data_IF_519070296428
#
_entry.id   IF_519070296428
#
_cell.length_a   1.000
_cell.length_b   1.000
_cell.length_c   1.000
_cell.angle_alpha   90.00
_cell.angle_beta   90.00
_cell.angle_gamma   90.00
#
_symmetry.space_group_name_H-M   'P 1'
#
loop_
_entity.id
_entity.type
_entity.pdbx_description
1 polymer ?
#
# COMPACT_ATOMS: atom_id res chain seq x y z
N UNK A 1 37.72 13.64 18.08
CA UNK A 1 37.31 13.15 16.87
C UNK A 1 36.34 11.79 16.75
N UNK A 2 34.90 11.71 16.56
CA UNK A 2 34.08 10.36 16.83
C UNK A 2 33.32 10.78 15.64
N UNK A 3 34.26 10.42 14.26
CA UNK A 3 33.53 9.76 12.89
C UNK A 3 32.82 8.27 13.54
N UNK A 4 31.96 8.38 12.91
CA UNK A 4 30.53 7.01 11.87
C UNK A 4 29.65 7.52 12.58
N UNK A 5 28.40 8.15 11.60
CA UNK A 5 27.31 7.82 11.67
C UNK A 5 27.34 6.29 10.59
N UNK A 6 27.39 5.45 11.20
CA UNK A 6 26.74 4.35 10.46
C UNK A 6 25.40 4.31 9.82
N UNK A 7 25.10 5.35 8.55
CA UNK A 7 23.40 5.00 7.83
C UNK A 7 23.58 4.00 8.12
N UNK A 8 22.34 3.12 8.10
CA UNK A 8 21.62 1.83 8.52
C UNK A 8 21.34 1.48 7.19
N UNK A 9 20.78 2.51 6.07
CA UNK A 9 21.09 2.85 4.54
C UNK A 9 21.34 4.05 3.65
N UNK A 10 22.17 3.54 2.89
CA UNK A 10 22.91 4.62 1.75
C UNK A 10 22.09 4.86 0.38
N UNK A 11 22.64 5.71 -0.45
CA UNK A 11 22.07 6.05 -1.50
C UNK A 11 22.64 5.54 -2.71
N UNK A 12 21.41 4.49 -3.22
CA UNK A 12 22.80 3.96 -4.35
C UNK A 12 22.45 4.07 -5.61
N UNK A 13 21.07 4.25 -5.66
CA UNK A 13 20.79 4.24 -7.34
C UNK A 13 19.27 5.69 -7.27
N UNK A 14 19.49 6.35 -8.08
CA UNK A 14 18.66 7.69 -8.53
C UNK A 14 18.39 7.60 -9.69
N UNK A 15 17.10 8.14 -9.93
CA UNK A 15 16.74 8.58 -11.60
C UNK A 15 15.87 9.33 -11.83
N UNK A 16 15.36 10.17 -12.93
CA UNK A 16 13.97 11.29 -12.62
C UNK A 16 13.07 11.20 -13.91
N UNK A 17 12.04 10.75 -13.29
CA UNK A 17 10.79 10.90 -14.31
C UNK A 17 10.69 11.78 -15.20
N UNK A 18 9.72 12.24 -15.96
CA UNK A 18 8.86 13.68 -16.59
C UNK A 18 8.16 14.52 -15.75
N UNK A 19 7.32 13.81 -14.75
CA UNK A 19 6.65 14.32 -13.84
C UNK A 19 6.45 13.38 -12.65
N UNK A 20 5.64 14.13 -11.33
CA UNK A 20 5.84 13.95 -10.24
C UNK A 20 5.65 12.28 -9.77
N UNK A 21 5.93 11.12 -9.47
CA UNK A 21 6.02 9.37 -9.12
C UNK A 21 4.97 9.70 -8.28
N UNK A 22 3.77 8.56 -9.23
CA UNK A 22 2.51 7.95 -8.79
C UNK A 22 2.82 7.27 -7.47
N UNK A 23 3.32 6.24 -8.56
CA UNK A 23 3.30 4.57 -7.75
C UNK A 23 5.03 4.36 -7.71
N UNK A 24 5.56 3.53 -6.56
CA UNK A 24 6.90 2.52 -6.45
C UNK A 24 6.46 1.23 -6.56
N UNK A 25 6.71 0.22 -6.79
CA UNK A 25 6.23 -1.18 -6.60
C UNK A 25 7.93 -2.44 -6.55
N UNK A 26 8.05 -2.89 -5.71
CA UNK A 26 9.24 -4.29 -6.11
C UNK A 26 7.92 -5.38 -6.47
N UNK A 27 8.55 -6.15 -7.36
CA UNK A 27 8.10 -7.48 -7.54
C UNK A 27 8.32 -8.72 -6.74
N UNK A 28 7.36 -9.74 -6.84
CA UNK A 28 7.85 -10.36 -4.95
C UNK A 28 8.75 -11.07 -4.70
N UNK A 29 9.30 -11.00 -5.83
CA UNK A 29 11.03 -11.72 -5.59
C UNK A 29 12.02 -11.04 -5.26
N UNK A 30 11.40 -9.20 -5.80
CA UNK A 30 12.32 -8.27 -5.51
C UNK A 30 13.71 -8.06 -6.54
N UNK A 31 13.27 -9.20 -7.78
CA UNK A 31 14.49 -8.79 -8.86
C UNK A 31 13.95 -7.53 -9.50
N UNK A 32 12.81 -6.88 -9.27
CA UNK A 32 12.52 -5.75 -10.71
C UNK A 32 11.56 -4.96 -9.44
N UNK A 33 11.91 -3.67 -9.60
CA UNK A 33 11.02 -2.32 -9.57
C UNK A 33 10.33 -1.56 -10.77
N UNK A 34 9.03 -1.69 -10.34
CA UNK A 34 8.14 -0.41 -11.29
C UNK A 34 7.65 0.69 -11.28
N UNK A 35 7.86 1.51 -11.41
CA UNK A 35 7.78 2.78 -11.44
C UNK A 35 7.04 3.53 -12.47
N UNK A 36 6.23 4.32 -11.81
CA UNK A 36 5.12 5.43 -12.87
C UNK A 36 5.01 6.79 -12.27
N UNK A 37 4.32 7.66 -13.36
CA UNK A 37 4.60 8.80 -13.18
C UNK A 37 3.18 9.56 -13.93
N UNK A 38 2.60 11.08 -13.35
CA UNK A 38 1.41 11.84 -13.74
C UNK A 38 2.23 11.99 -15.44
N UNK A 39 2.66 11.85 -16.15
CA UNK A 39 3.13 12.38 -17.18
C UNK A 39 2.58 10.79 -18.12
N UNK A 40 2.33 9.71 -17.51
CA UNK A 40 1.60 8.43 -17.92
C UNK A 40 2.99 7.39 -18.05
N UNK A 41 4.26 7.61 -17.87
CA UNK A 41 5.41 6.63 -18.30
C UNK A 41 5.07 5.75 -17.04
N UNK A 42 5.28 4.51 -17.55
CA UNK A 42 5.75 3.07 -16.98
C UNK A 42 7.05 2.46 -17.20
N UNK A 43 7.75 2.63 -16.07
CA UNK A 43 9.24 2.23 -15.93
C UNK A 43 9.68 0.70 -15.20
N UNK A 44 10.74 -0.02 -15.77
CA UNK A 44 10.98 -0.64 -14.73
C UNK A 44 12.13 -1.23 -14.42
N UNK A 45 12.79 -1.38 -13.39
CA UNK A 45 14.14 -1.36 -13.17
C UNK A 45 14.62 -2.86 -12.97
N UNK A 46 15.40 -3.40 -13.49
CA UNK A 46 15.89 -5.07 -13.19
C UNK A 46 17.44 -4.82 -13.55
N UNK A 47 18.16 -5.51 -12.65
CA UNK A 47 19.35 -5.39 -12.28
C UNK A 47 20.43 -4.27 -12.74
N UNK A 48 19.76 -3.35 -12.17
CA UNK A 48 20.17 -1.99 -12.54
C UNK A 48 20.06 -1.02 -13.94
N UNK A 49 19.50 -1.65 -15.03
CA UNK A 49 19.31 -1.25 -16.65
C UNK A 49 17.50 -0.91 -15.76
N UNK A 50 17.04 0.19 -16.60
CA UNK A 50 15.90 0.99 -16.55
C UNK A 50 15.08 0.54 -18.65
N UNK A 51 14.02 0.31 -18.11
CA UNK A 51 13.62 -0.26 -19.08
C UNK A 51 11.87 0.50 -19.38
N UNK A 52 11.77 1.33 -20.58
CA UNK A 52 10.26 1.60 -20.52
C UNK A 52 9.34 0.75 -21.33
N UNK A 53 8.56 0.37 -20.21
CA UNK A 53 6.91 -0.52 -20.90
C UNK A 53 6.43 0.68 -21.63
N UNK A 54 6.16 1.58 -21.30
CA UNK A 54 5.72 3.26 -21.51
C UNK A 54 5.70 4.23 -21.58
N UNK A 55 6.16 5.00 -23.28
CA UNK A 55 6.41 6.15 -23.02
C UNK A 55 5.76 7.30 -22.19
N UNK A 56 5.86 8.37 -22.25
CA UNK A 56 4.75 9.73 -21.54
C UNK A 56 3.44 9.78 -22.67
N UNK A 57 2.54 9.88 -21.96
CA UNK A 57 0.83 9.92 -22.35
C UNK A 57 0.30 11.02 -22.25
N UNK A 58 0.52 11.55 -21.30
CA UNK A 58 -0.20 12.92 -21.12
C UNK A 58 -1.32 12.37 -20.21
N UNK A 59 -1.31 11.46 -19.63
CA UNK A 59 -2.81 11.01 -18.95
C UNK A 59 -1.87 10.04 -17.53
N UNK A 60 -2.37 10.42 -16.48
CA UNK A 60 -1.50 10.06 -15.07
C UNK A 60 -2.05 8.51 -15.11
N UNK A 61 -0.91 7.62 -14.77
CA UNK A 61 -0.99 6.77 -13.92
C UNK A 61 -1.05 6.64 -12.37
N UNK A 62 -1.88 6.27 -12.04
CA UNK A 62 -2.33 6.20 -10.47
C UNK A 62 -1.84 5.17 -9.50
N UNK A 63 -1.69 4.27 -10.50
CA UNK A 63 -1.48 2.71 -9.17
C UNK A 63 -0.70 1.72 -10.39
N UNK A 64 0.00 1.15 -10.17
CA UNK A 64 0.40 -0.64 -10.09
C UNK A 64 0.70 -1.56 -8.78
N UNK A 65 0.77 -2.45 -9.57
CA UNK A 65 0.99 -4.06 -8.60
C UNK A 65 1.30 -5.41 -9.41
N UNK A 66 2.37 -5.66 -8.85
CA UNK A 66 2.47 -6.89 -9.59
C UNK A 66 1.89 -8.30 -8.77
N UNK A 67 1.46 -9.02 -9.80
CA UNK A 67 1.23 -10.39 -9.21
C UNK A 67 1.59 -11.11 -8.35
N UNK A 68 1.56 -12.00 -7.20
CA UNK A 68 1.93 -12.98 -6.06
C UNK A 68 3.02 -13.44 -6.69
N UNK A 69 2.72 -14.17 -7.42
CA UNK A 69 4.12 -14.75 -8.48
C UNK A 69 4.92 -14.39 -9.43
N UNK A 70 4.86 -12.71 -9.00
CA UNK A 70 5.58 -11.53 -9.73
C UNK A 70 5.90 -11.62 -11.29
N UNK A 71 4.69 -12.50 -11.92
CA UNK A 71 4.45 -12.64 -13.33
C UNK A 71 4.26 -11.91 -14.19
N UNK A 72 3.36 -10.87 -13.64
CA UNK A 72 2.62 -9.94 -14.15
C UNK A 72 2.35 -8.45 -13.23
N UNK A 73 2.74 -7.07 -14.09
CA UNK A 73 2.54 -5.90 -13.60
C UNK A 73 1.45 -5.58 -14.37
N UNK A 74 0.58 -5.04 -13.52
CA UNK A 74 -0.70 -4.52 -13.51
C UNK A 74 -0.80 -3.10 -13.65
N UNK A 75 -1.37 -2.00 -14.43
CA UNK A 75 -1.01 -0.33 -14.24
C UNK A 75 -2.70 -0.08 -14.77
N UNK A 76 -2.68 1.16 -13.56
CA UNK A 76 -4.68 2.08 -14.13
C UNK A 76 -3.79 3.08 -13.90
N UNK A 77 -4.98 3.97 -14.48
CA UNK A 77 -4.83 5.86 -14.11
C UNK A 77 -6.37 6.54 -14.95
N UNK A 78 -5.66 7.76 -15.28
CA UNK A 78 -6.50 8.60 -16.03
C UNK A 78 -7.18 7.98 -17.35
N UNK A 79 -6.75 7.54 -17.83
CA UNK A 79 -7.36 7.27 -18.94
C UNK A 79 -8.30 5.35 -19.04
N UNK A 80 -8.87 5.23 -17.96
CA UNK A 80 -9.16 4.34 -17.55
C UNK A 80 -8.91 2.55 -18.00
N UNK A 81 -8.00 2.58 -18.63
CA UNK A 81 -7.28 1.33 -19.18
C UNK A 81 -6.44 0.67 -17.80
N UNK A 82 -6.73 -0.76 -17.97
CA UNK A 82 -5.82 -1.78 -16.89
C UNK A 82 -5.08 -2.09 -18.14
N UNK A 83 -3.44 -1.93 -18.13
CA UNK A 83 -2.69 -2.63 -18.84
C UNK A 83 -1.75 -3.21 -17.79
N UNK A 84 -1.60 -4.67 -18.51
CA UNK A 84 -0.93 -6.43 -18.29
C UNK A 84 0.05 -6.34 -18.85
N UNK A 85 1.78 -6.36 -18.23
CA UNK A 85 2.92 -6.77 -18.92
C UNK A 85 2.72 -8.22 -18.10
N UNK A 86 3.66 -8.74 -19.17
CA UNK A 86 4.61 -10.12 -18.59
C UNK A 86 5.88 -9.29 -17.75
N UNK A 87 6.63 -9.66 -16.62
CA UNK A 87 7.73 -9.33 -15.77
C UNK A 87 8.59 -10.04 -16.52
N UNK A 88 8.60 -11.73 -17.07
CA UNK A 88 9.80 -11.88 -17.91
C UNK A 88 10.50 -11.53 -18.69
N UNK A 89 9.47 -11.06 -19.73
CA UNK A 89 9.99 -10.42 -20.97
C UNK A 89 9.60 -8.96 -21.08
N UNK A 90 9.06 -8.57 -20.78
CA UNK A 90 8.10 -6.80 -20.56
C UNK A 90 7.77 -6.89 -21.76
N UNK A 91 6.75 -7.88 -21.67
CA UNK A 91 5.95 -7.78 -23.31
C UNK A 91 4.29 -7.10 -22.33
N UNK A 92 3.86 -5.98 -23.25
CA UNK A 92 2.24 -6.32 -23.13
C UNK A 92 1.49 -6.99 -23.51
N UNK A 93 0.81 -7.97 -22.21
CA UNK A 93 -0.18 -9.22 -22.91
C UNK A 93 -1.57 -8.83 -22.77
N UNK A 94 -1.97 -7.63 -21.71
CA UNK A 94 -3.45 -7.37 -22.06
C UNK A 94 -3.75 -5.87 -22.12
N UNK A 95 -4.63 -5.21 -22.56
CA UNK A 95 -5.67 -4.07 -21.62
C UNK A 95 -6.40 -4.27 -22.02
N UNK A 96 -7.20 -4.47 -20.90
CA UNK A 96 -8.69 -4.55 -20.21
C UNK A 96 -9.52 -2.84 -20.57
N UNK A 97 -9.97 -2.93 -21.45
CA UNK A 97 -11.02 -1.61 -21.95
C UNK A 97 -12.42 -1.36 -21.66
N UNK A 98 -12.56 -0.34 -20.41
CA UNK A 98 -13.53 -0.34 -19.88
C UNK A 98 -14.58 1.24 -19.89
N UNK A 99 -15.46 1.29 -19.15
CA UNK A 99 -16.25 2.49 -19.54
C UNK A 99 -15.05 3.36 -19.01
N UNK A 100 -15.45 4.68 -19.46
CA UNK A 100 -14.59 5.87 -19.36
C UNK A 100 -14.77 6.11 -17.69
N UNK A 101 -14.05 5.42 -17.12
CA UNK A 101 -13.68 5.63 -15.30
C UNK A 101 -12.13 5.69 -14.89
N UNK A 102 -11.80 6.61 -14.18
CA UNK A 102 -10.16 6.30 -13.84
C UNK A 102 -9.97 5.10 -12.76
N UNK A 103 -9.09 4.21 -13.38
CA UNK A 103 -8.77 2.98 -12.44
C UNK A 103 -7.83 3.77 -11.28
N UNK A 104 -8.24 4.02 -10.57
CA UNK A 104 -7.35 4.77 -9.28
C UNK A 104 -6.91 3.85 -7.86
N UNK A 105 -7.80 2.58 -7.54
CA UNK A 105 -7.08 1.22 -6.99
C UNK A 105 -7.15 -0.08 -7.59
N UNK A 106 -6.15 -0.86 -7.45
CA UNK A 106 -5.77 -2.16 -8.10
C UNK A 106 -4.94 -2.54 -6.54
N UNK A 107 -5.37 -4.40 -6.44
CA UNK A 107 -4.99 -5.44 -5.83
C UNK A 107 -4.71 -6.46 -6.27
N UNK A 108 -3.90 -7.15 -6.31
CA UNK A 108 -3.75 -8.84 -6.86
C UNK A 108 -4.11 -9.11 -5.55
N UNK A 109 -4.78 -10.41 -5.35
CA UNK A 109 -4.83 -11.68 -4.47
C UNK A 109 -3.52 -11.95 -4.10
N UNK A 110 -3.28 -12.27 -2.88
CA UNK A 110 -2.53 -12.54 -2.28
C UNK A 110 -2.00 -14.53 -2.47
N UNK A 111 -2.72 -15.34 -3.20
CA UNK A 111 -2.97 -16.61 -3.34
C UNK A 111 -3.44 -17.02 -4.71
N UNK A 112 -4.20 -16.23 -5.48
CA UNK A 112 -4.26 -16.26 -7.25
C UNK A 112 -3.71 -14.96 -7.63
N UNK A 113 -3.75 -15.51 -8.61
CA UNK A 113 -3.81 -14.01 -10.02
C UNK A 113 -4.90 -13.80 -10.52
N UNK A 114 -6.22 -13.44 -9.24
CA UNK A 114 -6.65 -12.47 -9.47
C UNK A 114 -6.48 -10.78 -9.00
N UNK A 115 -6.50 -9.99 -10.01
CA UNK A 115 -6.61 -8.33 -9.84
C UNK A 115 -8.01 -8.03 -9.89
N UNK A 116 -8.09 -7.21 -8.78
CA UNK A 116 -9.45 -6.64 -8.33
C UNK A 116 -8.84 -5.22 -8.66
N UNK A 117 -9.52 -4.07 -9.39
CA UNK A 117 -9.57 -2.24 -10.21
C UNK A 117 -11.23 -2.49 -9.79
N UNK A 118 -10.35 -0.86 -9.58
CA UNK A 118 -11.78 -0.08 -9.57
C UNK A 118 -12.01 1.17 -10.84
N UNK A 119 -13.31 0.92 -10.71
CA UNK A 119 -14.13 1.84 -12.02
C UNK A 119 -15.22 2.55 -11.88
N UNK A 120 -14.98 3.62 -11.13
CA UNK A 120 -15.80 4.51 -10.43
C UNK A 120 -16.45 3.99 -9.53
N UNK A 121 -17.77 3.46 -9.51
CA UNK A 121 -18.84 2.97 -8.55
C UNK A 121 -18.61 1.14 -8.62
N UNK A 122 -18.06 0.70 -9.12
CA UNK A 122 -18.06 -1.20 -9.06
C UNK A 122 -16.67 -1.09 -9.16
N UNK A 123 -16.18 -2.35 -9.15
CA UNK A 123 -15.10 -3.01 -9.06
C UNK A 123 -15.23 -4.39 -9.80
N UNK A 124 -14.18 -4.55 -10.60
CA UNK A 124 -14.13 -5.41 -11.64
C UNK A 124 -12.86 -7.06 -10.94
N UNK A 125 -13.14 -8.15 -10.58
CA UNK A 125 -11.94 -9.19 -10.41
C UNK A 125 -11.47 -9.42 -12.21
N UNK A 126 -10.47 -9.70 -12.37
CA UNK A 126 -10.01 -10.11 -13.20
C UNK A 126 -8.78 -11.36 -13.07
N UNK A 127 -9.32 -12.65 -13.69
CA UNK A 127 -8.07 -13.68 -13.96
C UNK A 127 -7.01 -13.50 -14.82
N UNK A 128 -5.98 -13.58 -14.63
CA UNK A 128 -4.80 -13.20 -14.97
C UNK A 128 -4.46 -14.76 -16.11
N UNK A 129 -4.24 -15.99 -15.41
CA UNK A 129 -3.70 -16.95 -15.87
C UNK A 129 -4.97 -17.57 -16.67
N UNK A 130 -6.13 -17.20 -16.92
CA UNK A 130 -7.20 -17.56 -18.34
C UNK A 130 -7.52 -16.10 -18.97
N UNK A 131 -7.08 -15.07 -18.30
CA UNK A 131 -7.24 -13.43 -19.12
C UNK A 131 -8.85 -13.34 -19.01
N UNK A 132 -9.42 -13.16 -18.03
CA UNK A 132 -11.11 -13.26 -18.01
C UNK A 132 -11.40 -12.42 -17.00
N UNK A 133 -12.04 -11.71 -17.02
CA UNK A 133 -12.94 -10.85 -15.85
C UNK A 133 -13.94 -11.67 -15.53
N UNK A 134 -13.66 -12.17 -14.00
CA UNK A 134 -14.57 -13.68 -13.64
C UNK A 134 -15.67 -12.86 -12.87
N UNK A 135 -15.51 -11.57 -12.09
CA UNK A 135 -16.79 -10.83 -11.78
C UNK A 135 -16.76 -9.42 -11.70
N UNK A 136 -18.32 -9.00 -12.06
CA UNK A 136 -18.10 -7.35 -11.68
C UNK A 136 -19.15 -7.43 -10.31
N UNK A 137 -18.63 -6.35 -9.43
CA UNK A 137 -18.94 -6.19 -7.95
C UNK A 137 -19.18 -4.78 -8.00
N UNK A 138 -20.96 -4.35 -8.17
CA UNK A 138 -21.57 -3.26 -7.33
C UNK A 138 -21.29 -2.52 -6.01
N UNK A 139 -20.77 -0.87 -6.04
CA UNK A 139 -20.39 -0.52 -5.36
C UNK A 139 -21.77 0.98 -5.37
N UNK A 140 -22.84 0.67 -5.68
CA UNK A 140 -23.66 1.72 -5.91
C UNK A 140 -23.66 3.01 -4.98
N UNK A 141 -23.62 2.61 -3.84
CA UNK A 141 -23.66 3.87 -3.08
C UNK A 141 -22.67 4.78 -3.02
N UNK A 142 -21.70 4.66 -3.51
CA UNK A 142 -20.19 5.58 -3.66
C UNK A 142 -19.38 4.89 -4.66
N UNK A 143 -18.36 6.28 -5.01
CA UNK A 143 -17.01 6.44 -5.58
C UNK A 143 -16.66 4.75 -4.68
N UNK A 144 -15.58 3.97 -5.44
CA UNK A 144 -14.68 2.81 -4.89
C UNK A 144 -13.57 3.67 -4.24
N UNK A 145 -12.81 3.88 -2.95
CA UNK A 145 -12.36 4.51 -2.44
C UNK A 145 -11.09 4.19 -2.06
N UNK A 146 -11.11 2.78 -1.89
CA UNK A 146 -10.18 1.86 -1.43
C UNK A 146 -10.39 0.00 -1.60
N UNK A 147 -9.95 -0.74 -1.89
CA UNK A 147 -9.73 -2.23 -2.52
C UNK A 147 -8.47 -2.73 -1.31
N UNK A 148 -8.90 -3.58 -0.65
CA UNK A 148 -8.31 -4.54 -0.28
C UNK A 148 -8.40 -5.82 -0.20
N UNK A 149 -7.36 -7.09 -0.36
CA UNK A 149 -7.61 -8.61 -0.20
C UNK A 149 -7.15 -8.83 1.11
N UNK A 150 -7.80 -9.72 1.49
CA UNK A 150 -8.23 -10.65 3.20
C UNK A 150 -6.29 -11.65 2.79
N UNK A 151 -5.21 -11.59 3.66
CA UNK A 151 -3.97 -12.36 3.32
C UNK A 151 -4.14 -13.63 3.18
N UNK A 152 -5.43 -14.60 3.47
CA UNK A 152 -5.66 -15.86 2.95
C UNK A 152 -6.05 -16.03 1.52
N UNK A 153 -6.19 -14.62 0.43
CA UNK A 153 -7.33 -14.62 -1.12
C UNK A 153 -8.61 -14.43 -0.77
N UNK A 154 -9.39 -15.55 0.78
CA UNK A 154 -10.90 -15.21 0.65
C UNK A 154 -11.74 -14.52 0.53
N UNK A 155 -11.16 -12.88 0.72
CA UNK A 155 -12.07 -11.98 0.63
C UNK A 155 -11.77 -10.84 -0.08
N UNK A 156 -12.44 -10.05 -0.61
CA UNK A 156 -11.89 -8.73 -1.21
C UNK A 156 -12.76 -7.77 -0.61
N UNK A 157 -11.94 -7.24 -0.07
CA UNK A 157 -13.03 -5.99 0.74
C UNK A 157 -12.93 -4.28 -0.26
N UNK A 158 -14.33 -4.33 -0.14
CA UNK A 158 -14.07 -2.30 -1.27
C UNK A 158 -14.77 -1.16 -0.17
N UNK A 159 -14.01 -0.29 -0.39
CA UNK A 159 -14.72 0.79 1.04
C UNK A 159 -14.81 1.77 -0.02
N UNK A 160 -15.82 2.86 1.10
CA UNK A 160 -16.82 3.95 0.25
C UNK A 160 -17.63 4.47 0.97
N UNK A 161 -18.61 5.03 0.36
CA UNK A 161 -19.86 6.05 1.65
C UNK A 161 -20.27 5.02 2.15
N UNK A 162 -20.65 4.85 3.60
CA UNK A 162 -21.00 3.96 4.43
C UNK A 162 -20.73 2.61 4.87
N UNK A 163 -19.02 2.90 4.55
CA UNK A 163 -18.29 1.38 5.13
C UNK A 163 -18.10 0.83 4.03
N UNK A 164 -17.28 -0.44 4.54
CA UNK A 164 -17.05 -1.06 3.64
C UNK A 164 -17.75 -2.80 3.47
N UNK A 165 -17.77 -3.38 2.06
CA UNK A 165 -18.36 -4.21 1.57
C UNK A 165 -17.64 -5.18 1.48
N UNK A 166 -17.92 -6.51 1.97
CA UNK A 166 -16.63 -7.84 1.81
C UNK A 166 -17.35 -9.01 0.80
N UNK A 167 -16.41 -9.03 0.33
CA UNK A 167 -17.49 -10.23 -1.02
C UNK A 167 -16.19 -11.32 -0.74
N UNK A 168 -16.55 -12.93 -0.37
CA UNK A 168 -16.23 -14.05 -0.70
C UNK A 168 -15.61 -14.43 -2.46
N UNK A 169 -14.29 -14.60 -2.24
CA UNK A 169 -13.84 -14.99 -3.49
C UNK A 169 -13.76 -15.79 -4.22
N UNK A 170 -14.38 -17.01 -3.63
CA UNK A 170 -15.39 -18.58 -4.22
C UNK A 170 -16.76 -18.59 -4.47
N UNK A 171 -17.32 -17.40 -3.96
CA UNK A 171 -19.07 -17.61 -4.15
C UNK A 171 -19.27 -15.90 -4.17
N UNK A 172 -19.24 -15.06 -5.78
CA UNK A 172 -19.13 -13.70 -5.99
C UNK A 172 -20.20 -13.44 -6.02
N UNK A 173 -21.50 -14.27 -6.51
CA UNK A 173 -22.86 -13.88 -6.68
C UNK A 173 -23.39 -13.88 -5.03
N UNK A 174 -22.72 -14.17 -3.95
CA UNK A 174 -23.28 -13.95 -2.53
C UNK A 174 -23.46 -12.77 -2.15
N UNK A 175 -24.45 -12.32 -1.34
CA UNK A 175 -24.59 -11.05 -0.66
C UNK A 175 -23.33 -10.62 0.29
N UNK A 176 -22.13 -9.53 0.21
CA UNK A 176 -21.54 -9.06 0.73
C UNK A 176 -21.88 -8.84 2.20
N UNK A 177 -20.74 -9.05 3.26
CA UNK A 177 -20.57 -8.85 4.59
C UNK A 177 -20.32 -6.99 4.71
N UNK A 178 -21.56 -6.86 5.10
CA UNK A 178 -21.76 -5.28 5.45
C UNK A 178 -20.73 -4.96 6.65
N UNK A 179 -19.58 -4.42 6.33
CA UNK A 179 -19.34 -3.52 7.70
C UNK A 179 -19.41 -1.87 7.90
N UNK A 180 -20.85 -1.76 8.03
CA UNK A 180 -21.69 -0.23 8.24
C UNK A 180 -20.95 0.57 9.20
N UNK A 181 -20.07 1.09 8.52
CA UNK A 181 -19.58 2.85 9.31
C UNK A 181 -20.27 3.98 8.88
N UNK A 182 -20.69 4.73 10.10
CA UNK A 182 -21.78 6.09 9.89
C UNK A 182 -21.25 7.10 8.49
N UNK A 183 -19.88 6.55 8.31
CA UNK A 183 -18.98 7.88 7.23
C UNK A 183 -18.70 6.96 6.31
N UNK A 184 -17.56 7.96 5.43
CA UNK A 184 -17.35 7.06 4.18
C UNK A 184 -15.82 6.48 4.78
N UNK A 185 -15.21 5.54 4.12
CA UNK A 185 -14.25 4.72 4.29
C UNK A 185 -13.38 5.14 3.43
N UNK A 186 -12.11 5.99 3.37
CA UNK A 186 -11.27 6.77 2.33
C UNK A 186 -10.17 5.24 2.58
N UNK A 187 -9.69 4.46 3.21
CA UNK A 187 -8.96 3.51 3.39
C UNK A 187 -9.40 2.05 3.92
N UNK A 188 -8.91 1.33 3.19
CA UNK A 188 -9.17 -0.24 4.10
C UNK A 188 -8.02 -1.07 3.65
N UNK A 189 -7.47 -1.43 4.87
CA UNK A 189 -6.17 -2.80 5.24
C UNK A 189 -6.70 -4.03 5.82
N UNK A 190 -6.25 -4.97 5.44
CA UNK A 190 -6.44 -6.38 6.27
C UNK A 190 -4.99 -6.78 6.89
N UNK A 191 -5.04 -6.85 8.22
CA UNK A 191 -3.50 -7.28 8.90
C UNK A 191 -2.99 -8.92 7.81
N UNK A 192 -1.91 -8.21 7.54
CA UNK A 192 -0.59 -9.29 7.44
C UNK A 192 -1.29 -10.96 7.89
N UNK A 193 -1.49 -11.18 8.75
CA UNK A 193 -1.68 -12.30 9.78
C UNK A 193 -3.62 -13.00 9.65
N UNK A 194 -4.06 -11.93 8.71
CA UNK A 194 -5.27 -11.97 8.50
C UNK A 194 -6.39 -12.14 9.52
N UNK A 195 -6.13 -11.84 11.03
CA UNK A 195 -6.91 -11.51 11.75
C UNK A 195 -7.75 -10.28 12.04
N UNK A 196 -7.43 -9.47 10.78
CA UNK A 196 -7.94 -7.89 11.52
C UNK A 196 -8.45 -7.21 10.27
N UNK A 197 -9.44 -6.83 10.00
CA UNK A 197 -9.39 -5.78 9.06
C UNK A 197 -9.76 -4.27 9.54
N UNK A 198 -9.14 -3.19 9.31
CA UNK A 198 -8.58 -2.20 9.18
C UNK A 198 -9.66 -1.14 8.42
N UNK A 199 -10.58 -0.15 8.48
CA UNK A 199 -10.89 0.61 7.99
C UNK A 199 -10.39 2.70 8.52
N UNK A 200 -9.75 3.27 7.32
CA UNK A 200 -10.23 4.54 7.77
C UNK A 200 -11.04 5.73 7.29
N UNK A 201 -11.66 6.12 7.84
CA UNK A 201 -12.86 6.73 7.83
C UNK A 201 -12.88 8.37 7.44
N UNK A 202 -13.40 9.10 7.09
CA UNK A 202 -13.91 10.68 6.99
C UNK A 202 -13.98 11.32 8.26
N UNK A 203 -14.59 10.74 9.37
CA UNK A 203 -15.29 11.44 10.34
C UNK A 203 -13.82 11.59 11.54
N UNK A 204 -12.90 11.45 10.78
CA UNK A 204 -11.44 11.45 11.48
C UNK A 204 -11.85 9.49 12.31
N UNK A 205 -11.89 8.93 12.24
CA UNK A 205 -11.94 7.67 12.91
C UNK A 205 -11.30 6.16 11.92
N UNK A 206 -10.80 5.75 13.00
CA UNK A 206 -10.76 3.82 12.12
C UNK A 206 -11.19 3.18 13.01
N UNK A 207 -12.06 2.15 12.58
CA UNK A 207 -12.53 0.97 12.94
C UNK A 207 -11.64 -0.20 12.40
N UNK A 208 -11.69 -1.11 13.54
CA UNK A 208 -10.73 -2.28 13.55
C UNK A 208 -11.88 -3.43 13.36
N UNK A 209 -12.02 -4.67 12.78
CA UNK A 209 -12.87 -5.53 13.07
C UNK A 209 -12.14 -7.13 12.83
N UNK A 210 -12.74 -8.38 13.75
CA UNK A 210 -11.78 -9.44 13.58
C UNK A 210 -12.21 -10.16 12.42
N UNK A 211 -11.81 -10.57 11.56
CA UNK A 211 -11.86 -11.39 10.30
C UNK A 211 -12.58 -12.58 10.67
N UNK A 212 -13.26 -13.39 11.62
CA UNK A 212 -13.97 -14.39 11.78
C UNK A 212 -15.03 -14.18 12.15
N UNK A 213 -15.44 -12.62 12.01
CA UNK A 213 -16.97 -12.28 12.70
C UNK A 213 -17.24 -12.05 11.31
N UNK A 214 -16.41 -11.71 9.98
CA UNK A 214 -16.81 -11.64 8.62
C UNK A 214 -16.75 -12.99 8.18
N UNK A 215 -16.29 -14.09 8.50
CA UNK A 215 -16.03 -15.62 7.67
C UNK A 215 -17.29 -16.07 8.38
N UNK A 216 -17.79 -15.86 9.73
CA UNK A 216 -19.13 -16.08 10.00
C UNK A 216 -20.77 -15.42 10.29
N UNK A 217 -20.39 -14.26 9.39
CA UNK A 217 -21.26 -13.41 9.33
C UNK A 217 -22.24 -12.78 10.77
N UNK A 218 -20.90 -12.84 11.46
CA UNK A 218 -21.30 -12.11 12.82
C UNK A 218 -21.53 -10.73 12.95
N UNK A 219 -22.18 -9.62 13.31
CA UNK A 219 -22.64 -8.40 13.61
C UNK A 219 -21.74 -8.41 15.19
N UNK A 220 -20.85 -7.53 14.83
CA UNK A 220 -20.39 -7.10 16.48
C UNK A 220 -19.62 -5.45 16.13
N UNK A 221 -19.49 -4.69 17.03
CA UNK A 221 -19.16 -3.12 17.91
C UNK A 221 -17.77 -3.43 16.93
N UNK A 222 -17.42 -2.99 15.91
CA UNK A 222 -15.79 -2.57 15.32
C UNK A 222 -15.24 -1.98 16.95
N UNK A 223 -13.66 -2.07 16.81
CA UNK A 223 -12.71 -1.17 17.93
C UNK A 223 -13.28 0.06 17.23
N UNK A 224 -13.71 1.68 17.73
CA UNK A 224 -13.40 2.74 17.10
C UNK A 224 -12.12 3.14 18.16
N UNK A 225 -11.20 4.02 17.21
CA UNK A 225 -9.95 4.74 17.35
C UNK A 225 -10.38 6.10 16.81
N UNK A 226 -10.53 6.95 17.79
CA UNK A 226 -10.48 8.86 17.84
C UNK A 226 -9.86 9.53 18.07
N UNK A 227 -9.95 11.10 18.15
CA UNK A 227 -9.29 11.88 18.68
C UNK A 227 -7.71 12.05 17.42
N UNK A 228 -7.91 12.22 15.97
CA UNK A 228 -7.31 12.12 15.74
C UNK A 228 -7.19 13.92 15.08
N UNK A 229 -6.35 14.30 14.61
CA UNK A 229 -6.18 16.02 14.49
C UNK A 229 -7.26 16.15 12.72
N UNK A 230 -6.57 15.62 12.53
CA UNK A 230 -6.82 15.24 10.66
C UNK A 230 -7.89 14.30 10.13
N UNK A 231 -7.51 14.10 8.62
CA UNK A 231 -7.64 13.03 8.05
C UNK A 231 -7.12 11.87 8.12
N UNK A 232 -7.75 10.94 7.82
CA UNK A 232 -6.97 9.52 8.16
C UNK A 232 -6.58 9.15 6.76
N UNK A 233 -5.16 9.63 5.83
CA UNK A 233 -4.48 8.97 4.65
C UNK A 233 -3.62 7.88 4.65
N UNK A 234 -3.22 7.02 5.33
CA UNK A 234 -3.20 5.60 5.27
C UNK A 234 -3.05 4.62 6.28
N UNK A 235 -3.20 3.46 5.89
CA UNK A 235 -3.23 2.61 6.77
C UNK A 235 -1.88 1.58 6.50
N UNK A 236 -1.77 1.33 7.34
CA UNK A 236 -0.08 -0.03 7.15
C UNK A 236 -0.08 -1.01 8.35
N UNK A 237 -0.48 -2.28 8.36
CA UNK A 237 -0.18 -3.49 9.26
C UNK A 237 0.97 -3.46 9.28
N UNK A 238 2.09 -3.98 10.17
CA UNK A 238 3.30 -4.57 10.28
C UNK A 238 3.09 -6.03 9.94
N UNK A 239 3.97 -6.20 9.09
CA UNK A 239 3.79 -7.86 8.53
C UNK A 239 4.42 -9.01 9.27
N UNK A 240 5.29 -8.64 10.52
CA UNK A 240 5.36 -9.31 11.57
C UNK A 240 4.84 -8.30 13.07
N UNK A 241 4.79 -9.80 13.75
CA UNK A 241 3.47 -9.50 15.17
C UNK A 241 4.89 -9.17 16.43
N UNK A 242 4.05 -8.20 17.00
CA UNK A 242 4.82 -7.72 18.38
C UNK A 242 5.05 -9.32 19.48
N UNK A 243 5.69 -8.98 20.54
CA UNK A 243 5.79 -9.87 21.31
C UNK A 243 4.17 -10.44 22.06
N UNK A 244 3.39 -9.50 21.91
CA UNK A 244 1.74 -10.27 22.15
C UNK A 244 1.54 -10.95 20.69
N UNK A 245 1.89 -11.33 19.66
CA UNK A 245 1.57 -11.82 19.15
C UNK A 245 0.06 -11.56 18.29
N UNK A 246 0.47 -10.16 17.98
CA UNK A 246 -0.55 -9.15 17.64
C UNK A 246 -0.01 -8.08 16.36
N UNK A 247 -0.31 -8.29 15.63
CA UNK A 247 0.36 -7.42 14.61
C UNK A 247 0.22 -5.68 15.32
N UNK A 248 1.22 -4.55 14.26
CA UNK A 248 0.77 -3.05 14.54
C UNK A 248 0.19 -2.10 13.43
N UNK A 249 -0.76 -1.75 13.94
CA UNK A 249 -1.86 -1.16 12.86
C UNK A 249 -0.77 0.64 12.94
N UNK A 250 -0.30 1.24 11.92
CA UNK A 250 0.24 2.24 11.67
C UNK A 250 -0.86 3.49 10.56
N UNK A 251 -1.24 4.19 10.87
CA UNK A 251 -1.82 4.88 10.59
C UNK A 251 -1.52 7.16 10.48
N UNK A 252 -1.43 7.50 9.16
CA UNK A 252 -1.19 8.45 9.22
C UNK A 252 -2.03 9.89 8.81
N UNK A 253 -1.72 11.15 9.76
CA UNK A 253 -2.73 12.09 9.74
C UNK A 253 -2.16 13.23 9.85
N UNK A 254 -2.02 13.79 8.71
CA UNK A 254 -1.33 15.59 8.88
C UNK A 254 0.42 15.12 9.04
N UNK A 255 1.20 15.92 9.58
CA UNK A 255 2.53 15.13 10.22
C UNK A 255 2.69 14.35 11.01
N UNK A 256 1.37 13.90 11.51
CA UNK A 256 2.06 12.41 12.58
C UNK A 256 1.42 11.29 11.98
N UNK A 257 2.24 10.15 12.82
CA UNK A 257 2.03 9.15 11.97
C UNK A 257 1.54 8.27 13.98
N UNK A 258 0.03 7.47 13.79
CA UNK A 258 -0.71 6.73 15.36
C UNK A 258 -0.12 5.44 15.14
N UNK A 259 0.25 4.83 16.11
CA UNK A 259 0.93 3.66 16.65
C UNK A 259 -0.15 2.60 17.10
N UNK A 260 -0.90 1.73 16.82
CA UNK A 260 -2.07 1.39 17.28
C UNK A 260 -1.66 -0.03 17.53
N UNK A 261 -1.43 -0.59 19.00
CA UNK A 261 -1.13 -1.75 19.47
C UNK A 261 -1.90 -1.81 20.45
N UNK A 262 -2.75 -4.18 20.32
CA UNK A 262 -3.19 -4.41 21.07
C UNK A 262 -3.02 -4.60 22.50
N UNK A 263 -4.17 -4.30 23.29
CA UNK A 263 -3.93 -4.31 24.73
C UNK A 263 -4.51 -5.72 25.13
N UNK A 264 -3.72 -6.46 26.34
CA UNK A 264 -3.59 -7.41 26.52
C UNK A 264 -4.99 -7.30 27.40
N UNK A 265 -5.51 -6.19 28.27
CA UNK A 265 -6.79 -6.00 28.94
C UNK A 265 -7.90 -5.98 27.94
N UNK A 266 -9.08 -6.76 27.82
CA UNK A 266 -10.14 -6.61 26.68
C UNK A 266 -11.07 -5.30 26.80
N UNK A 267 -11.28 -4.95 28.09
CA UNK A 267 -11.45 -3.26 27.88
C UNK A 267 -11.07 -2.26 27.40
N UNK A 268 -9.60 -2.39 26.71
CA UNK A 268 -8.72 -1.44 26.27
C UNK A 268 -8.64 -1.68 24.86
N UNK A 269 -8.81 -2.40 24.56
CA UNK A 269 -9.00 -2.42 22.79
C UNK A 269 -7.63 -2.34 22.26
N UNK A 270 -7.38 -1.43 21.67
CA UNK A 270 -5.89 -0.87 21.22
C UNK A 270 -5.19 0.27 21.82
N UNK A 271 -4.06 0.12 22.23
CA UNK A 271 -3.43 1.32 22.51
C UNK A 271 -2.68 2.49 21.64
N UNK A 272 -2.63 3.64 21.55
CA UNK A 272 -2.01 4.65 20.81
C UNK A 272 -0.94 5.36 21.29
N UNK A 273 0.42 5.15 20.10
CA UNK A 273 1.49 6.03 20.22
C UNK A 273 1.46 6.68 19.47
N UNK A 274 2.12 8.30 19.32
CA UNK A 274 2.00 9.04 18.56
C UNK A 274 3.56 9.22 18.21
N UNK A 275 3.83 9.23 17.28
CA UNK A 275 4.72 9.63 16.21
C UNK A 275 5.15 10.55 15.76
N UNK A 276 5.97 11.57 16.03
CA UNK A 276 5.69 13.06 15.54
C UNK A 276 7.59 13.52 15.18
N UNK A 277 7.51 13.57 14.04
CA UNK A 277 9.46 13.80 13.12
C UNK A 277 9.15 15.38 12.00
N UNK A 278 8.12 14.46 11.42
CA UNK A 278 7.52 15.23 9.99
C UNK A 278 7.01 16.65 10.11
N UNK A 279 7.60 17.59 9.39
CA UNK A 279 6.84 18.85 10.01
C UNK A 279 6.07 19.26 8.49
N UNK A 280 5.67 18.23 7.65
CA UNK A 280 4.30 18.54 6.43
C UNK A 280 3.93 17.56 6.61
N UNK A 281 2.63 17.07 5.50
CA UNK A 281 1.80 15.71 5.46
C UNK A 281 3.00 14.86 5.49
N UNK A 282 2.05 13.59 5.96
CA UNK A 282 2.98 12.43 5.69
C UNK A 282 2.17 11.62 4.92
N UNK A 283 2.45 11.70 3.13
CA UNK A 283 2.09 10.82 1.80
C UNK A 283 2.01 9.69 1.66
N UNK A 284 3.08 8.83 2.46
CA UNK A 284 3.16 7.25 2.52
C UNK A 284 3.47 6.57 3.85
N UNK A 285 3.21 5.53 4.17
CA UNK A 285 3.70 5.01 5.54
C UNK A 285 4.03 3.36 4.84
N UNK A 286 5.37 2.56 5.33
CA UNK A 286 5.23 1.09 4.76
C UNK A 286 5.88 0.89 6.27
N UNK A 287 5.47 -0.87 6.71
CA UNK A 287 6.73 -1.17 7.43
C UNK A 287 7.32 -1.99 6.40
N UNK A 288 8.69 -2.46 7.03
CA UNK A 288 9.18 -3.41 6.58
C UNK A 288 8.76 -4.53 6.53
N UNK A 289 9.60 -5.93 5.47
CA UNK A 289 8.75 -7.02 5.52
C UNK A 289 9.20 -8.38 6.72
N UNK A 290 10.34 -7.72 7.11
CA UNK A 290 10.86 -8.83 8.06
C UNK A 290 10.98 -8.49 9.13
N UNK A 291 10.76 -7.36 9.57
CA UNK A 291 10.55 -6.46 11.37
C UNK A 291 9.47 -5.28 11.67
N UNK A 292 9.49 -4.98 12.59
CA UNK A 292 8.76 -3.54 13.12
C UNK A 292 9.35 -2.65 12.53
N UNK A 293 10.47 -2.13 12.07
CA UNK A 293 10.86 -1.18 11.15
C UNK A 293 9.80 -0.45 10.51
N UNK A 294 9.22 1.11 10.63
CA UNK A 294 7.95 1.53 9.71
C UNK A 294 8.79 2.70 8.80
N UNK A 295 8.87 2.41 7.63
CA UNK A 295 9.10 3.84 6.69
C UNK A 295 7.93 4.76 6.89
N UNK A 296 8.46 6.59 6.51
CA UNK A 296 7.46 7.08 6.34
C UNK A 296 8.09 8.22 5.65
N UNK A 297 7.37 8.75 4.03
CA UNK A 297 7.34 9.95 3.40
C UNK A 297 6.92 10.98 3.47
N UNK A 298 7.51 12.03 3.65
CA UNK A 298 6.68 13.34 4.18
C UNK A 298 6.98 14.37 3.00
N UNK A 299 5.82 15.13 2.78
CA UNK A 299 6.10 16.37 1.61
C UNK A 299 6.80 17.33 1.74
N UNK A 300 7.47 17.66 2.89
CA UNK A 300 9.07 18.13 3.55
C UNK A 300 10.12 17.72 2.83
N UNK A 301 10.18 16.77 1.80
CA UNK A 301 11.58 15.86 1.24
C UNK A 301 11.99 15.03 2.15
N UNK A 302 11.54 14.58 3.48
CA UNK A 302 12.20 13.43 3.98
C UNK A 302 11.52 12.27 3.97
N UNK A 303 12.18 11.15 4.42
CA UNK A 303 11.79 9.51 4.28
C UNK A 303 12.36 8.90 5.46
N UNK A 304 11.79 9.54 6.93
CA UNK A 304 11.54 8.36 8.25
C UNK A 304 11.74 7.58 8.30
N UNK A 305 12.74 6.59 8.84
CA UNK A 305 13.09 5.06 9.46
C UNK A 305 12.88 5.01 10.76
N UNK A 306 11.67 4.48 11.08
CA UNK A 306 11.47 4.30 12.43
C UNK A 306 12.10 2.84 12.85
N UNK A 307 12.69 2.50 14.02
CA UNK A 307 13.45 1.59 14.49
C UNK A 307 12.29 1.08 15.26
N UNK A 308 11.12 -0.30 15.37
CA UNK A 308 10.29 -0.71 16.23
C UNK A 308 8.96 0.26 16.22
N UNK A 309 8.62 1.27 14.95
CA UNK A 309 7.61 1.87 15.09
C UNK A 309 7.72 2.70 16.18
N UNK A 310 8.72 3.31 17.02
CA UNK A 310 8.65 4.03 17.96
C UNK A 310 10.06 4.94 17.70
N UNK A 311 11.00 4.96 17.19
CA UNK A 311 11.95 5.44 17.30
C UNK A 311 12.80 6.20 16.03
N UNK A 312 13.01 7.26 15.25
CA UNK A 312 13.41 7.54 14.22
C UNK A 312 15.17 7.26 14.45
N UNK A 313 15.57 5.86 13.57
CA UNK A 313 16.80 6.14 13.83
C UNK A 313 17.53 6.70 12.64
N UNK A 314 17.10 7.04 11.30
CA UNK A 314 17.39 7.71 10.23
C UNK A 314 16.55 8.51 10.04
N UNK A 315 16.85 9.45 9.08
CA UNK A 315 16.35 10.34 8.17
C UNK A 315 17.07 10.17 7.00
N UNK A 316 16.18 10.15 5.75
CA UNK A 316 16.30 10.08 4.08
C UNK A 316 16.32 10.80 3.48
N UNK A 317 16.73 11.16 2.29
CA UNK A 317 16.97 12.71 1.38
C UNK A 317 17.16 12.61 0.07
N UNK A 318 16.29 13.52 -0.62
CA UNK A 318 16.96 13.26 -1.86
C UNK A 318 15.31 14.24 -3.12
N UNK A 319 14.67 14.03 -2.73
CA UNK A 319 13.32 14.31 -3.09
C UNK A 319 13.23 15.93 -2.38
N UNK A 320 13.34 17.17 -2.78
CA UNK A 320 13.31 18.79 -2.05
C UNK A 320 11.62 19.03 -2.29
N UNK A 321 10.92 18.55 -3.34
CA UNK A 321 9.88 19.40 -3.04
C UNK A 321 9.01 18.51 -2.48
N UNK A 322 9.45 17.17 -1.83
CA UNK A 322 8.71 16.15 -0.97
C UNK A 322 8.77 14.89 -1.81
N UNK A 323 8.29 13.72 -0.94
CA UNK A 323 8.22 12.26 -1.36
C UNK A 323 6.42 12.25 -1.76
N UNK A 324 6.52 11.48 -2.63
CA UNK A 324 5.24 11.16 -2.89
C UNK A 324 4.34 9.70 -2.17
N UNK A 325 5.35 8.19 -2.33
CA UNK A 325 5.47 7.21 -2.34
C UNK A 325 6.64 6.71 -1.88
N UNK A 326 6.72 5.16 -1.09
CA UNK A 326 7.53 4.37 -0.74
C UNK A 326 6.95 2.61 -0.77
N UNK A 327 8.58 2.02 -1.59
CA UNK A 327 8.10 0.52 -1.25
C UNK A 327 9.64 0.30 -0.76
N UNK A 328 9.13 -0.75 0.26
CA UNK A 328 10.13 -1.78 0.58
C UNK A 328 10.24 -2.51 -0.10
N UNK A 329 11.59 -3.47 -0.48
CA UNK A 329 12.10 -4.40 -0.96
C UNK A 329 11.65 -5.89 -0.15
N UNK A 330 11.11 -6.84 -0.57
CA UNK A 330 10.62 -7.98 0.15
C UNK A 330 11.29 -8.42 0.73
N UNK A 331 12.11 -8.32 1.13
CA UNK A 331 13.98 -8.70 2.11
C UNK A 331 14.36 -7.64 3.07
N UNK A 332 13.50 -6.40 2.82
CA UNK A 332 14.24 -5.84 4.07
C UNK A 332 15.28 -4.76 3.55
N UNK A 333 15.86 -5.24 2.59
CA UNK A 333 16.92 -4.50 2.36
C UNK A 333 17.81 -3.38 1.92
N UNK A 334 16.53 -3.09 0.91
CA UNK A 334 16.54 -2.40 -0.08
C UNK A 334 14.81 -1.06 0.32
N UNK A 335 15.27 -0.23 0.33
CA UNK A 335 13.65 0.99 -0.32
C UNK A 335 14.15 2.07 -0.91
N UNK A 336 13.08 1.98 -1.89
CA UNK A 336 12.72 3.00 -3.06
C UNK A 336 11.20 3.99 -2.54
N UNK A 337 11.95 5.25 -3.28
CA UNK A 337 10.60 6.17 -3.11
C UNK A 337 10.57 7.18 -4.28
N UNK A 338 9.49 7.93 -4.54
CA UNK A 338 9.13 8.51 -5.36
C UNK A 338 8.79 9.90 -5.30
N UNK A 339 9.41 10.95 -5.87
CA UNK A 339 9.04 12.08 -5.21
C UNK A 339 8.24 13.00 -5.67
N UNK A 340 8.27 14.25 -5.97
CA UNK A 340 6.96 15.36 -6.40
C UNK A 340 7.40 15.86 -7.71
N UNK A 341 8.46 15.62 -8.05
CA UNK A 341 9.35 16.09 -9.26
C UNK A 341 10.08 14.88 -10.37
N UNK A 342 9.47 13.70 -10.19
CA UNK A 342 9.84 12.59 -10.75
C UNK A 342 10.80 12.01 -10.51
N UNK A 343 11.73 12.24 -9.15
CA UNK A 343 12.60 11.55 -8.57
C UNK A 343 12.55 10.06 -7.96
N UNK A 344 13.22 9.19 -8.41
CA UNK A 344 13.17 7.68 -7.88
C UNK A 344 14.42 7.72 -7.36
N UNK A 345 14.48 7.42 -5.98
CA UNK A 345 15.68 6.83 -4.90
C UNK A 345 15.43 5.72 -4.41
N UNK A 346 16.59 5.04 -4.76
CA UNK A 346 16.54 3.36 -3.90
C UNK A 346 17.95 3.28 -3.07
N UNK A 347 17.74 3.15 -1.58
CA UNK A 347 18.58 3.34 -0.57
C UNK A 347 18.79 1.94 -0.22
N UNK A 348 20.43 1.38 -0.10
CA UNK A 348 20.68 -0.08 0.18
C UNK A 348 20.62 -0.35 1.90
N UNK A 349 20.75 -0.89 1.85
CA UNK A 349 21.21 -1.38 3.90
C UNK A 349 22.81 -1.82 3.97
N UNK A 350 23.23 -0.81 5.13
CA UNK A 350 24.77 -0.65 4.94
C UNK A 350 24.91 -2.51 5.17
N UNK A 351 26.25 -2.71 5.11
CA UNK A 351 26.62 -4.36 5.51
C UNK A 351 27.14 -3.97 6.53
N UNK A 352 26.91 -3.90 7.63
CA UNK A 352 28.11 -3.83 8.96
C UNK A 352 28.97 -4.97 8.47
N UNK A 353 30.16 -4.52 8.73
CA UNK A 353 31.02 -5.31 8.45
C UNK A 353 30.97 -5.81 10.11
N UNK A 354 31.04 -7.21 10.15
CA UNK A 354 31.05 -8.16 11.46
C UNK A 354 32.76 -7.79 11.59
N UNK A 355 33.43 -7.17 12.12
CA UNK A 355 34.60 -6.96 12.63
C UNK A 355 34.55 -8.67 13.09
N UNK A 356 35.68 -9.36 12.29
CA UNK A 356 36.51 -10.24 12.96
C UNK A 356 37.28 -10.25 14.02
N UNK A 357 36.64 -10.39 15.53
CA UNK A 357 37.65 -10.37 16.77
C UNK A 357 38.78 -11.55 17.01
#
# INVERSE_FOLDING_TARGET
>A
MKTIKSTDFDLNWNNILSDYITAVNWSSDGSTLAMSSAAGEVKVLVENELIALQEVTNTSIDRLAFSTDGKFLAVGGQDGKVKIWSTSNHQLIATLENAPAWVDKLAWSPRKNLLAFSLGRYVQVWDADIQEIVVTLNFDNSSVLSIDWSHDGKFLAIAGYQGVKIWRSHEWDEDPYLFSIPSASVAVAWSSDGKYIASGNMDKTICVLETDLIANAKQAEPWLMHGFPGKIRHLAWSKVTTSKKEPLLASSCGESIVIWEKQDDASSGWGATVLSNHSDIVEAIEFAPDNLMLASAGAEGWLCLWKKAKKVTQVLQGAKNGFSCVAWHPQGHKIAAGGQNGEVLIWYKGNRGVGFA
#
